data_IF_511590447402
#
_entry.id   IF_511590447402
#
_cell.length_a   1.000
_cell.length_b   1.000
_cell.length_c   1.000
_cell.angle_alpha   90.00
_cell.angle_beta   90.00
_cell.angle_gamma   90.00
#
_symmetry.space_group_name_H-M   'P 1'
#
loop_
_entity.id
_entity.type
_entity.pdbx_description
1 polymer ?
#
# COMPACT_ATOMS: atom_id res chain seq x y z
N UNK A 1 9.23 -35.84 39.53
CA UNK A 1 8.60 -36.48 38.24
C UNK A 1 7.67 -37.36 38.56
N UNK A 2 6.30 -37.31 38.41
CA UNK A 2 5.41 -38.53 38.99
C UNK A 2 5.54 -39.43 38.10
N UNK A 3 5.55 -41.17 38.39
CA UNK A 3 5.60 -41.93 37.39
C UNK A 3 4.53 -42.16 36.52
N UNK A 4 3.50 -41.16 36.66
CA UNK A 4 2.30 -41.39 35.80
C UNK A 4 2.34 -39.59 34.64
N UNK A 5 3.61 -38.83 34.96
CA UNK A 5 3.98 -38.04 34.30
C UNK A 5 5.08 -38.51 33.37
N UNK A 6 5.69 -39.31 33.60
CA UNK A 6 6.49 -40.13 32.70
C UNK A 6 5.85 -41.14 31.83
N UNK A 7 5.13 -41.54 32.07
CA UNK A 7 4.02 -42.18 30.93
C UNK A 7 2.95 -41.28 30.37
N UNK A 8 2.60 -40.43 30.91
CA UNK A 8 2.36 -39.00 30.12
C UNK A 8 3.26 -38.78 29.11
N UNK A 9 4.47 -38.14 29.44
CA UNK A 9 4.86 -37.50 28.22
C UNK A 9 5.46 -38.65 27.07
N UNK A 10 6.27 -40.00 27.59
CA UNK A 10 6.58 -40.90 26.76
C UNK A 10 4.76 -41.75 25.22
N UNK A 11 3.51 -41.30 26.18
CA UNK A 11 2.63 -41.69 25.19
C UNK A 11 2.59 -40.23 24.16
N UNK A 12 2.57 -39.36 24.81
CA UNK A 12 2.84 -38.23 23.88
C UNK A 12 4.00 -38.01 22.17
N UNK A 13 5.03 -38.83 22.95
CA UNK A 13 6.03 -38.85 22.50
C UNK A 13 5.79 -39.71 21.15
N UNK A 14 5.30 -40.80 21.59
CA UNK A 14 4.79 -42.48 21.01
C UNK A 14 3.82 -41.49 19.53
N UNK A 15 2.84 -40.33 20.47
CA UNK A 15 2.21 -40.08 19.38
C UNK A 15 2.51 -39.24 18.15
N UNK A 16 3.46 -38.33 18.49
CA UNK A 16 4.09 -37.47 18.01
C UNK A 16 4.57 -38.02 16.55
N UNK A 17 5.58 -39.39 17.19
CA UNK A 17 6.45 -40.40 16.28
C UNK A 17 5.06 -40.98 15.44
N UNK A 18 4.33 -41.45 15.71
CA UNK A 18 3.82 -42.03 14.89
C UNK A 18 2.77 -41.35 13.88
N UNK A 19 2.11 -39.91 14.07
CA UNK A 19 1.73 -39.15 13.60
C UNK A 19 2.17 -38.17 12.23
N UNK A 20 3.84 -38.07 13.06
CA UNK A 20 4.85 -38.15 11.30
C UNK A 20 5.15 -38.65 10.99
N UNK A 21 4.98 -40.23 11.23
CA UNK A 21 5.31 -41.38 10.25
C UNK A 21 4.22 -41.32 9.38
N UNK A 22 3.11 -41.69 9.41
CA UNK A 22 1.73 -41.51 8.99
C UNK A 22 1.42 -40.31 7.97
N UNK A 23 2.17 -39.11 8.58
CA UNK A 23 2.08 -38.01 7.17
C UNK A 23 3.18 -37.55 6.80
N UNK A 24 4.24 -38.24 6.37
CA UNK A 24 5.19 -38.47 5.88
C UNK A 24 5.00 -38.44 4.04
N UNK A 25 4.74 -37.41 3.19
CA UNK A 25 4.58 -37.95 2.20
C UNK A 25 5.33 -38.66 1.20
N UNK A 26 4.24 -39.06 0.43
CA UNK A 26 4.77 -40.66 -0.50
C UNK A 26 6.04 -40.10 -1.34
N UNK A 27 6.88 -40.83 -1.85
CA UNK A 27 7.98 -40.51 -2.64
C UNK A 27 7.60 -40.07 -3.80
N UNK A 28 6.12 -40.43 -4.48
CA UNK A 28 5.51 -40.07 -5.65
C UNK A 28 5.51 -38.55 -5.49
N UNK A 29 4.68 -38.38 -3.95
CA UNK A 29 4.32 -36.93 -4.36
C UNK A 29 5.47 -35.68 -3.99
N UNK A 30 6.49 -36.00 -3.22
CA UNK A 30 7.86 -35.55 -3.20
C UNK A 30 8.64 -35.56 -5.02
N UNK A 31 8.39 -36.80 -5.44
CA UNK A 31 8.79 -36.37 -6.85
C UNK A 31 7.80 -35.74 -7.80
N UNK A 32 6.69 -35.47 -7.39
CA UNK A 32 5.54 -34.90 -8.61
C UNK A 32 6.08 -33.13 -7.87
N UNK A 33 5.92 -32.82 -6.66
CA UNK A 33 6.29 -31.75 -6.15
C UNK A 33 7.84 -31.15 -7.03
N UNK A 34 9.09 -31.97 -6.61
CA UNK A 34 10.00 -31.47 -7.46
C UNK A 34 9.93 -31.28 -8.62
N UNK A 35 9.27 -31.96 -9.76
CA UNK A 35 8.92 -32.06 -10.57
C UNK A 35 8.33 -30.57 -11.31
N UNK A 36 6.88 -30.31 -10.25
CA UNK A 36 6.64 -28.88 -10.65
C UNK A 36 7.70 -27.68 -9.99
N UNK A 37 8.50 -27.99 -9.17
CA UNK A 37 9.57 -27.00 -8.86
C UNK A 37 10.26 -26.69 -10.31
N UNK A 38 11.09 -27.79 -11.12
CA UNK A 38 11.65 -27.60 -11.53
C UNK A 38 11.09 -26.82 -12.65
N UNK A 39 10.06 -27.08 -13.14
CA UNK A 39 9.05 -26.62 -14.00
C UNK A 39 9.01 -25.51 -13.74
N UNK A 40 8.53 -24.87 -12.74
CA UNK A 40 8.17 -23.20 -12.44
C UNK A 40 9.98 -22.32 -12.46
N UNK A 41 10.83 -23.15 -11.58
CA UNK A 41 12.26 -22.63 -12.19
C UNK A 41 12.75 -22.45 -13.44
N UNK A 42 12.82 -23.44 -14.51
CA UNK A 42 12.47 -23.47 -16.06
C UNK A 42 11.83 -22.15 -16.54
N UNK A 43 10.42 -22.51 -15.90
CA UNK A 43 9.60 -21.00 -16.49
C UNK A 43 10.10 -19.58 -16.20
N UNK A 44 10.38 -19.35 -14.86
CA UNK A 44 11.13 -18.25 -13.78
C UNK A 44 12.46 -17.86 -14.86
N UNK A 45 13.23 -18.90 -15.05
CA UNK A 45 14.53 -18.61 -15.94
C UNK A 45 13.99 -18.07 -17.04
N UNK A 46 13.33 -18.53 -18.06
CA UNK A 46 12.54 -18.61 -19.19
C UNK A 46 12.37 -17.05 -19.54
N UNK A 47 11.38 -16.64 -18.52
CA UNK A 47 10.99 -15.59 -18.21
C UNK A 47 11.99 -14.16 -17.74
N UNK A 48 13.00 -14.74 -17.07
CA UNK A 48 13.52 -13.58 -16.97
C UNK A 48 14.46 -13.59 -17.85
N UNK A 49 15.22 -14.64 -18.78
CA UNK A 49 15.92 -14.35 -20.07
C UNK A 49 15.05 -13.38 -20.85
N UNK A 50 13.73 -13.75 -21.24
CA UNK A 50 12.94 -13.17 -22.39
C UNK A 50 12.88 -11.24 -21.73
N UNK A 51 12.63 -10.96 -20.08
CA UNK A 51 12.77 -9.72 -19.58
C UNK A 51 14.18 -9.35 -19.87
N UNK A 52 15.10 -9.88 -19.78
CA UNK A 52 16.54 -9.58 -19.92
C UNK A 52 16.76 -9.33 -21.48
N UNK A 53 16.10 -10.16 -22.33
CA UNK A 53 16.00 -9.62 -23.78
C UNK A 53 15.35 -8.56 -24.23
N UNK A 54 13.97 -8.16 -23.51
CA UNK A 54 13.15 -7.11 -23.76
C UNK A 54 14.24 -5.97 -22.70
N UNK A 55 15.02 -6.43 -21.80
CA UNK A 55 15.39 -4.70 -21.08
C UNK A 55 16.70 -4.42 -21.95
N UNK A 56 17.22 -5.25 -23.02
CA UNK A 56 18.46 -4.57 -24.46
C UNK A 56 17.50 -4.09 -25.14
N UNK A 57 16.00 -3.85 -25.30
CA UNK A 57 15.71 -2.40 -25.83
C UNK A 57 15.96 -1.07 -25.03
N UNK A 58 16.55 0.01 -25.89
CA UNK A 58 17.21 0.98 -25.24
C UNK A 58 16.07 1.56 -24.24
N UNK A 59 16.27 1.46 -23.07
CA UNK A 59 15.93 2.01 -21.78
C UNK A 59 16.07 3.45 -22.17
N UNK A 60 14.79 4.65 -22.67
CA UNK A 60 14.38 5.36 -23.00
C UNK A 60 14.99 5.99 -21.22
N UNK A 61 15.97 6.17 -21.03
CA UNK A 61 16.70 7.35 -20.10
C UNK A 61 15.31 8.37 -19.78
N UNK A 62 15.01 8.77 -18.38
CA UNK A 62 14.09 9.67 -18.27
C UNK A 62 15.01 11.21 -19.10
N UNK A 63 13.96 11.82 -20.71
CA UNK A 63 14.52 12.83 -21.21
C UNK A 63 15.40 13.69 -20.48
N UNK A 64 14.34 14.28 -19.28
CA UNK A 64 15.06 15.02 -18.53
C UNK A 64 16.52 15.17 -18.08
N UNK A 65 17.44 13.89 -18.04
CA UNK A 65 18.45 13.97 -17.42
C UNK A 65 19.50 14.24 -18.84
N UNK A 66 18.96 13.92 -20.03
CA UNK A 66 19.46 14.10 -20.85
C UNK A 66 19.44 15.95 -21.81
N UNK A 67 18.24 16.53 -21.17
CA UNK A 67 18.21 17.55 -21.14
C UNK A 67 19.20 18.31 -20.59
N UNK A 68 19.29 18.36 -19.27
CA UNK A 68 20.65 19.13 -17.95
C UNK A 68 21.70 18.89 -18.58
N UNK A 69 22.21 17.47 -19.57
CA UNK A 69 23.57 17.05 -20.33
C UNK A 69 23.67 18.79 -21.26
N UNK A 70 22.98 18.36 -21.80
CA UNK A 70 22.81 20.14 -23.09
C UNK A 70 22.64 21.33 -23.30
N UNK A 71 22.39 21.47 -22.11
CA UNK A 71 22.28 22.98 -21.53
C UNK A 71 23.80 23.89 -21.50
N UNK A 72 25.04 23.33 -22.09
CA UNK A 72 26.23 24.29 -22.10
C UNK A 72 26.45 24.95 -23.52
N UNK A 73 25.66 24.66 -24.22
CA UNK A 73 25.91 25.56 -25.20
C UNK A 73 24.81 26.18 -26.17
N UNK A 74 24.48 27.33 -26.41
CA UNK A 74 23.21 28.06 -26.81
C UNK A 74 22.14 28.39 -26.10
N UNK A 75 21.95 29.96 -26.33
CA UNK A 75 21.08 29.83 -24.45
C UNK A 75 19.54 30.19 -25.52
N UNK A 76 19.09 30.06 -26.76
CA UNK A 76 18.08 30.61 -27.56
C UNK A 76 17.76 29.84 -28.25
N UNK A 77 17.43 28.56 -28.48
CA UNK A 77 17.14 27.75 -28.93
C UNK A 77 16.90 26.48 -27.78
N UNK A 78 17.06 26.12 -26.64
CA UNK A 78 16.86 25.47 -25.55
C UNK A 78 15.56 25.50 -25.27
N UNK A 79 14.71 25.82 -24.96
CA UNK A 79 13.28 26.12 -24.39
C UNK A 79 12.03 25.33 -25.46
N UNK A 80 12.46 26.08 -26.44
CA UNK A 80 11.63 25.60 -27.62
C UNK A 80 11.55 24.36 -27.72
N UNK A 81 12.85 23.70 -27.90
CA UNK A 81 13.64 22.09 -28.06
C UNK A 81 12.44 21.40 -27.00
N UNK A 82 13.08 21.70 -25.39
CA UNK A 82 12.30 21.24 -24.28
C UNK A 82 10.66 21.13 -24.38
N UNK A 83 10.45 22.15 -25.13
CA UNK A 83 8.57 22.28 -25.21
C UNK A 83 8.40 21.07 -26.26
N UNK A 84 9.05 21.16 -26.85
CA UNK A 84 8.74 20.04 -28.41
C UNK A 84 8.51 18.48 -27.38
N UNK A 85 10.01 18.35 -26.82
CA UNK A 85 10.21 17.04 -26.44
C UNK A 85 9.02 17.06 -25.51
N UNK A 86 8.74 17.87 -24.05
CA UNK A 86 7.52 17.53 -23.39
C UNK A 86 5.65 17.24 -24.21
N UNK A 87 5.73 18.66 -25.09
CA UNK A 87 4.70 18.00 -25.95
C UNK A 87 4.37 16.61 -26.55
N UNK A 88 5.72 16.11 -27.18
CA UNK A 88 6.07 14.41 -27.98
C UNK A 88 5.59 13.37 -26.97
N UNK A 89 6.25 13.51 -25.87
CA UNK A 89 5.86 12.89 -24.63
C UNK A 89 4.68 12.56 -23.82
N UNK A 90 4.17 13.81 -23.47
CA UNK A 90 2.96 14.47 -22.36
C UNK A 90 1.47 14.48 -23.25
N UNK A 91 1.76 14.97 -24.69
CA UNK A 91 0.69 15.58 -25.26
C UNK A 91 0.09 16.52 -24.32
N UNK A 92 -1.09 16.64 -24.09
CA UNK A 92 -1.76 17.47 -23.58
C UNK A 92 -1.65 17.58 -21.96
N UNK A 93 -0.76 17.22 -21.33
CA UNK A 93 -0.11 17.54 -20.44
C UNK A 93 1.13 18.09 -20.06
N UNK A 94 1.63 18.14 -21.57
CA UNK A 94 3.07 18.68 -21.27
C UNK A 94 3.53 20.17 -20.71
N UNK A 95 2.79 20.85 -19.88
CA UNK A 95 2.40 21.38 -19.25
C UNK A 95 2.72 21.33 -18.03
N UNK A 96 2.32 20.26 -17.81
CA UNK A 96 2.41 19.78 -16.25
C UNK A 96 3.42 18.99 -16.04
N UNK A 97 4.51 19.01 -16.72
CA UNK A 97 5.68 17.89 -16.81
C UNK A 97 6.78 18.69 -16.41
N UNK A 98 6.57 19.67 -16.11
CA UNK A 98 7.36 21.12 -16.11
C UNK A 98 6.99 21.56 -14.78
N UNK A 99 7.57 21.96 -13.47
CA UNK A 99 7.11 22.51 -12.50
C UNK A 99 8.18 22.44 -10.99
N UNK A 100 7.71 23.40 -10.29
CA UNK A 100 8.79 22.93 -8.93
C UNK A 100 7.56 22.72 -8.06
N UNK A 101 8.34 21.35 -6.76
CA UNK A 101 7.54 20.90 -5.80
C UNK A 101 7.18 22.12 -4.78
N UNK A 102 5.88 21.77 -4.31
CA UNK A 102 5.11 22.93 -3.32
C UNK A 102 4.30 21.82 -2.45
N UNK A 103 4.54 22.18 -1.16
CA UNK A 103 4.41 21.35 0.11
C UNK A 103 3.18 22.35 1.09
N UNK A 104 2.29 21.03 0.56
CA UNK A 104 0.41 22.16 1.96
C UNK A 104 0.98 20.63 3.13
N UNK A 105 -0.22 21.14 4.34
CA UNK A 105 0.01 20.41 5.00
C UNK A 105 -1.90 20.54 5.50
N UNK A 106 -2.42 19.39 6.15
CA UNK A 106 -3.57 19.62 6.91
C UNK A 106 -3.30 18.58 8.18
N UNK A 107 -3.69 19.18 9.28
CA UNK A 107 -3.70 18.59 10.90
C UNK A 107 -4.50 18.55 11.21
N UNK A 108 -5.14 17.36 12.30
CA UNK A 108 -5.89 17.23 13.52
C UNK A 108 -5.57 16.48 14.54
N UNK A 109 -6.98 16.12 15.16
CA UNK A 109 -6.19 16.07 16.70
C UNK A 109 -4.71 14.39 16.74
N UNK A 110 -4.67 13.88 15.62
CA UNK A 110 -4.34 12.58 15.71
C UNK A 110 -2.76 12.66 14.42
N UNK A 111 -3.47 13.32 13.18
CA UNK A 111 -2.61 13.14 11.98
C UNK A 111 -2.15 14.44 11.59
N UNK A 112 -0.60 14.50 10.90
CA UNK A 112 -0.42 15.77 10.59
C UNK A 112 0.18 15.32 9.42
N UNK A 113 -0.68 15.67 8.27
CA UNK A 113 -0.30 15.32 6.87
C UNK A 113 0.49 16.31 5.74
N UNK A 114 1.49 15.74 5.41
CA UNK A 114 2.28 16.70 4.15
C UNK A 114 1.57 16.15 2.96
N UNK A 115 1.22 16.91 1.74
CA UNK A 115 0.65 16.52 0.38
C UNK A 115 2.03 17.67 -0.14
N UNK A 116 2.41 16.56 -1.29
CA UNK A 116 3.16 17.86 -2.80
C UNK A 116 2.15 17.93 -3.88
N UNK A 117 2.38 18.48 -4.47
CA UNK A 117 2.06 18.87 -5.75
C UNK A 117 2.44 18.01 -6.91
N UNK A 118 3.70 17.31 -6.93
CA UNK A 118 4.18 16.51 -7.68
C UNK A 118 3.31 15.21 -7.29
N UNK A 119 2.66 14.79 -8.44
CA UNK A 119 1.92 13.43 -8.64
C UNK A 119 0.48 13.92 -8.11
N UNK A 120 0.08 15.03 -7.36
CA UNK A 120 -0.84 15.95 -6.09
C UNK A 120 -1.31 14.87 -5.19
N UNK A 121 -0.01 14.07 -4.42
CA UNK A 121 -0.67 13.38 -3.53
C UNK A 121 0.31 13.73 -2.24
N UNK A 122 -0.16 12.54 -1.23
CA UNK A 122 0.48 12.85 0.18
C UNK A 122 1.53 12.45 0.55
N UNK A 123 2.66 13.28 0.68
CA UNK A 123 3.92 12.90 0.71
C UNK A 123 4.46 12.44 1.79
N UNK A 124 4.02 12.81 3.25
CA UNK A 124 4.35 12.24 4.41
C UNK A 124 3.50 12.17 5.36
N UNK A 125 2.93 10.86 6.46
CA UNK A 125 1.73 10.98 7.19
C UNK A 125 2.62 10.73 8.82
N UNK A 126 2.64 11.81 9.91
CA UNK A 126 3.07 11.86 11.08
C UNK A 126 1.76 11.17 12.32
N UNK A 127 1.74 10.17 12.75
CA UNK A 127 1.55 9.75 14.22
C UNK A 127 1.66 10.87 15.28
N UNK A 128 0.72 11.95 15.51
CA UNK A 128 1.06 12.43 16.62
C UNK A 128 1.18 12.12 18.26
N UNK A 129 0.38 11.08 18.42
CA UNK A 129 0.11 10.35 19.47
C UNK A 129 1.14 9.31 19.57
N UNK A 130 2.26 9.00 18.69
CA UNK A 130 3.12 8.08 18.36
C UNK A 130 4.45 8.29 18.58
N UNK A 131 5.33 7.48 18.72
CA UNK A 131 6.84 7.54 18.92
C UNK A 131 7.70 6.69 18.12
N UNK A 132 8.55 6.58 17.49
CA UNK A 132 9.56 5.53 17.33
C UNK A 132 10.09 4.95 18.42
N UNK A 133 11.07 3.64 18.12
CA UNK A 133 11.96 3.02 19.54
C UNK A 133 12.55 4.05 20.17
N UNK A 134 13.26 4.75 19.32
CA UNK A 134 13.81 6.35 20.11
C UNK A 134 13.73 7.20 20.39
N UNK A 135 12.23 7.16 20.44
CA UNK A 135 11.29 8.46 20.99
C UNK A 135 11.50 9.55 20.49
N UNK A 136 11.51 9.11 18.32
CA UNK A 136 11.41 10.50 17.66
C UNK A 136 9.50 10.09 17.01
N UNK A 137 9.52 11.46 16.82
CA UNK A 137 8.40 11.64 16.53
C UNK A 137 8.15 9.95 15.21
N UNK A 138 6.65 9.64 15.26
CA UNK A 138 6.54 8.77 14.30
C UNK A 138 6.05 8.92 12.78
N UNK A 139 7.07 8.81 11.94
CA UNK A 139 6.67 9.47 10.48
C UNK A 139 6.15 7.84 10.03
N UNK A 140 4.92 7.59 9.50
CA UNK A 140 4.94 6.71 9.37
C UNK A 140 5.09 6.21 7.73
N UNK A 141 5.52 7.22 6.81
CA UNK A 141 6.07 7.27 5.64
C UNK A 141 6.76 8.88 5.17
N UNK A 142 7.57 8.99 4.54
CA UNK A 142 7.83 10.57 3.97
C UNK A 142 8.18 10.26 3.05
N UNK A 143 8.51 11.59 1.81
CA UNK A 143 9.36 11.58 0.55
C UNK A 143 9.08 10.52 -0.31
N UNK A 144 10.31 10.39 -1.15
CA UNK A 144 10.40 9.52 -2.11
C UNK A 144 10.43 8.69 -2.36
N UNK A 145 9.96 7.51 -1.31
CA UNK A 145 9.76 6.10 -0.40
C UNK A 145 8.30 5.76 -1.60
N UNK A 146 7.54 6.82 -1.65
CA UNK A 146 5.84 6.44 -1.98
C UNK A 146 5.68 6.85 -3.81
N UNK A 147 5.38 6.08 -4.84
CA UNK A 147 4.48 6.08 -5.83
C UNK A 147 3.40 6.59 -5.62
N UNK A 148 2.48 7.22 -5.95
CA UNK A 148 1.35 7.25 -6.28
C UNK A 148 0.83 7.91 -6.90
N UNK A 149 -0.19 7.49 -8.33
CA UNK A 149 -0.95 8.04 -9.61
C UNK A 149 -1.12 7.28 -10.15
N UNK A 150 -2.17 7.52 -10.92
CA UNK A 150 -2.66 7.40 -12.11
C UNK A 150 -1.97 7.11 -13.65
N UNK A 151 -2.64 5.77 -14.14
CA UNK A 151 -1.68 5.47 -15.50
C UNK A 151 -2.73 4.93 -16.79
N UNK A 152 -3.15 5.49 -17.51
CA UNK A 152 -3.53 5.87 -18.64
C UNK A 152 -3.45 5.81 -20.14
N UNK A 153 -4.26 5.44 -20.83
CA UNK A 153 -3.77 6.00 -22.37
C UNK A 153 -4.80 6.58 -23.01
N UNK A 154 -3.46 7.42 -23.71
CA UNK A 154 -4.81 8.92 -24.14
C UNK A 154 -3.45 9.50 -25.08
N UNK A 155 -4.03 10.07 -26.28
CA UNK A 155 -3.71 10.43 -27.49
C UNK A 155 -2.25 9.58 -28.27
N UNK A 156 -2.25 8.84 -28.41
CA UNK A 156 -1.56 7.49 -28.17
C UNK A 156 -0.03 7.40 -27.51
N UNK A 157 -0.17 7.43 -26.35
CA UNK A 157 1.10 7.82 -25.12
C UNK A 157 0.38 7.48 -24.10
N UNK A 158 1.42 6.50 -23.24
CA UNK A 158 1.03 6.17 -21.98
C UNK A 158 1.38 7.23 -20.36
N UNK A 159 0.07 7.70 -19.79
CA UNK A 159 0.25 8.89 -19.26
C UNK A 159 0.56 8.86 -17.82
N UNK A 160 1.74 8.75 -17.35
CA UNK A 160 2.38 8.41 -15.84
C UNK A 160 1.46 9.90 -15.03
N UNK A 161 0.72 10.45 -14.25
CA UNK A 161 0.36 11.26 -13.13
C UNK A 161 1.65 11.36 -12.35
N UNK A 162 2.72 10.44 -12.13
CA UNK A 162 3.54 10.37 -10.31
C UNK A 162 4.33 11.64 -10.46
N UNK A 163 4.87 11.62 -11.79
CA UNK A 163 5.48 13.27 -11.68
C UNK A 163 4.64 14.36 -12.37
N UNK A 164 3.78 14.37 -12.75
CA UNK A 164 3.16 15.48 -13.21
C UNK A 164 3.08 16.40 -11.81
N UNK A 165 3.28 17.94 -12.18
CA UNK A 165 3.11 18.98 -11.30
C UNK A 165 1.52 19.48 -11.43
N UNK A 166 0.83 19.13 -10.49
CA UNK A 166 -0.28 19.77 -9.71
C UNK A 166 -0.43 21.46 -9.60
N UNK A 167 -1.90 21.51 -9.62
CA UNK A 167 -1.87 23.16 -9.55
C UNK A 167 -2.92 22.92 -8.02
N UNK A 168 -2.08 23.65 -7.15
CA UNK A 168 -3.35 23.65 -6.07
C UNK A 168 -4.55 24.39 -6.15
N UNK A 169 -5.47 24.33 -6.26
CA UNK A 169 -6.83 25.00 -6.60
C UNK A 169 -7.77 25.47 -5.54
N UNK A 170 -7.23 24.62 -4.13
CA UNK A 170 -8.68 25.18 -2.96
C UNK A 170 -7.71 24.58 -1.81
N UNK A 171 -7.50 25.34 -0.76
CA UNK A 171 -7.13 25.11 0.79
C UNK A 171 -7.93 25.78 1.77
N UNK A 172 -8.24 24.62 2.85
CA UNK A 172 -9.15 25.58 3.91
C UNK A 172 -8.35 24.76 4.89
N UNK A 173 -9.24 24.99 6.32
CA UNK A 173 -8.21 24.03 7.39
C UNK A 173 -8.33 22.25 7.53
N UNK A 174 -9.63 21.70 6.59
CA UNK A 174 -9.69 20.65 6.26
C UNK A 174 -9.28 19.76 5.31
N UNK A 175 -9.41 20.77 4.02
CA UNK A 175 -9.09 20.41 2.97
C UNK A 175 -8.63 21.24 1.73
N UNK A 176 -8.04 20.10 0.80
CA UNK A 176 -7.14 20.28 0.02
C UNK A 176 -7.41 19.91 -1.66
N UNK A 177 -7.16 20.70 -2.33
CA UNK A 177 -7.28 20.03 -3.80
C UNK A 177 -6.14 20.58 -4.26
N UNK A 178 -6.52 19.45 -5.34
CA UNK A 178 -4.76 19.15 -6.61
C UNK A 178 -5.77 19.30 -8.06
N UNK A 179 -5.00 20.46 -8.96
CA UNK A 179 -5.24 19.88 -10.44
C UNK A 179 -4.29 19.88 -11.59
N UNK A 180 -4.51 18.60 -11.69
CA UNK A 180 -3.64 18.26 -12.93
C UNK A 180 -4.96 18.63 -14.30
N UNK A 181 -4.29 19.84 -14.85
CA UNK A 181 -4.83 20.60 -16.22
C UNK A 181 -4.36 20.18 -17.45
N UNK A 182 -5.17 19.81 -18.58
CA UNK A 182 -4.78 19.74 -19.62
C UNK A 182 -4.40 21.09 -20.25
N UNK A 183 -4.04 21.06 -21.65
CA UNK A 183 -3.80 22.05 -22.66
C UNK A 183 -4.99 22.63 -23.17
N UNK A 184 -6.14 21.93 -23.15
CA UNK A 184 -7.68 22.02 -22.99
C UNK A 184 -8.30 22.30 -21.97
N UNK A 185 -9.71 22.30 -21.85
CA UNK A 185 -10.86 21.98 -20.83
C UNK A 185 -10.62 21.10 -19.81
N UNK A 186 -10.07 19.94 -20.36
CA UNK A 186 -9.77 19.08 -19.20
C UNK A 186 -9.07 19.30 -18.53
N UNK A 187 -9.54 18.04 -16.74
CA UNK A 187 -8.72 18.06 -15.92
C UNK A 187 -8.75 16.97 -15.34
N UNK A 188 -7.51 16.23 -14.51
CA UNK A 188 -7.88 15.50 -13.29
C UNK A 188 -7.46 16.30 -11.94
N UNK A 189 -8.41 16.02 -10.99
CA UNK A 189 -8.82 16.86 -9.63
C UNK A 189 -8.61 15.71 -8.61
N UNK A 190 -7.67 15.89 -7.60
CA UNK A 190 -7.09 15.23 -6.36
C UNK A 190 -7.70 15.37 -5.52
N UNK A 191 -8.60 15.40 -4.61
CA UNK A 191 -9.20 15.90 -3.56
C UNK A 191 -9.18 15.42 -2.20
N UNK A 192 -8.93 16.00 -1.36
CA UNK A 192 -8.24 15.39 -0.09
C UNK A 192 -8.97 16.25 0.98
N UNK A 193 -10.01 15.23 1.90
CA UNK A 193 -10.40 16.34 3.12
C UNK A 193 -10.05 15.39 4.50
N UNK A 194 -10.12 16.09 5.54
CA UNK A 194 -9.02 15.66 6.85
C UNK A 194 -10.23 15.93 8.00
N UNK A 195 -10.48 14.78 8.33
CA UNK A 195 -12.04 15.24 9.46
C UNK A 195 -11.16 15.82 10.76
N UNK A 196 -11.83 16.38 11.76
CA UNK A 196 -11.28 17.24 12.77
C UNK A 196 -10.44 16.26 13.63
N UNK A 197 -11.16 14.84 13.46
CA UNK A 197 -10.65 13.65 14.49
C UNK A 197 -10.26 12.47 13.88
N UNK A 198 -9.17 11.79 14.09
CA UNK A 198 -9.21 10.52 14.24
C UNK A 198 -8.62 10.44 12.36
N UNK A 199 -8.13 8.80 11.94
CA UNK A 199 -7.36 8.54 11.21
C UNK A 199 -7.81 8.38 9.72
N UNK A 200 -8.78 8.36 9.24
CA UNK A 200 -9.67 8.24 8.08
C UNK A 200 -9.40 9.63 7.21
N UNK A 201 -9.06 10.00 6.15
CA UNK A 201 -8.74 10.81 5.22
C UNK A 201 -9.67 10.51 4.27
N UNK A 202 -10.64 11.17 3.57
CA UNK A 202 -11.02 11.34 2.72
C UNK A 202 -10.96 11.89 1.22
N UNK A 203 -10.54 10.75 0.23
CA UNK A 203 -9.72 11.00 -1.20
C UNK A 203 -10.76 10.63 -2.12
N UNK A 204 -10.81 11.85 -3.24
CA UNK A 204 -11.62 12.11 -4.48
C UNK A 204 -10.52 12.02 -5.53
N UNK A 205 -10.91 10.99 -6.32
CA UNK A 205 -10.17 11.37 -7.86
C UNK A 205 -11.79 11.89 -9.07
N UNK A 206 -11.54 13.37 -9.32
CA UNK A 206 -12.40 13.81 -9.91
C UNK A 206 -11.81 14.53 -11.36
N UNK A 207 -12.41 13.61 -12.68
CA UNK A 207 -12.08 13.48 -13.94
C UNK A 207 -13.25 14.06 -14.61
N UNK A 208 -12.61 15.61 -15.05
CA UNK A 208 -13.68 16.48 -16.12
C UNK A 208 -13.26 16.92 -17.53
N UNK A 209 -14.08 16.71 -18.33
CA UNK A 209 -13.24 17.05 -19.46
C UNK A 209 -12.31 15.98 -20.07
N UNK A 210 -11.74 14.47 -19.70
CA UNK A 210 -11.72 13.64 -19.79
C UNK A 210 -11.47 12.37 -21.40
N UNK A 211 -12.91 12.77 -21.61
CA UNK A 211 -13.29 11.71 -22.47
C UNK A 211 -12.73 12.14 -23.80
N UNK A 212 -12.53 13.38 -24.07
CA UNK A 212 -12.14 13.50 -25.56
C UNK A 212 -10.39 13.09 -25.49
N UNK A 213 -9.80 12.99 -24.22
CA UNK A 213 -8.27 12.88 -23.78
C UNK A 213 -8.02 11.40 -23.76
N UNK A 214 -9.27 10.59 -22.92
CA UNK A 214 -8.53 9.14 -22.64
C UNK A 214 -8.85 8.26 -23.67
N UNK A 215 -8.18 7.40 -24.09
CA UNK A 215 -8.00 6.93 -25.32
C UNK A 215 -9.69 6.08 -25.25
N UNK A 216 -10.87 6.21 -26.52
CA UNK A 216 -12.19 5.67 -26.26
C UNK A 216 -12.23 4.54 -26.00
N UNK A 217 -11.76 3.61 -26.25
CA UNK A 217 -11.20 1.65 -26.23
C UNK A 217 -10.70 1.64 -25.01
N UNK A 218 -10.60 2.46 -23.84
CA UNK A 218 -10.20 2.12 -22.27
C UNK A 218 -11.65 2.36 -21.75
N UNK A 219 -12.13 1.35 -20.45
CA UNK A 219 -13.14 1.14 -19.66
C UNK A 219 -12.47 1.55 -18.45
N UNK A 220 -11.40 1.67 -18.41
CA UNK A 220 -10.89 1.79 -16.64
C UNK A 220 -9.35 2.48 -17.25
N UNK A 221 -9.19 3.31 -15.53
CA UNK A 221 -7.65 3.38 -15.35
C UNK A 221 -6.91 2.84 -13.95
N UNK A 222 -5.57 2.96 -14.53
CA UNK A 222 -4.41 2.19 -13.03
C UNK A 222 -4.66 3.08 -12.52
N UNK A 223 -4.40 3.33 -11.31
CA UNK A 223 -4.37 3.84 -9.94
C UNK A 223 -2.89 2.76 -9.71
N UNK A 224 -1.72 3.08 -9.32
CA UNK A 224 -0.46 2.54 -8.81
C UNK A 224 -0.38 3.50 -7.32
N UNK A 225 -0.16 2.39 -6.67
CA UNK A 225 0.54 2.45 -5.43
C UNK A 225 1.75 1.84 -4.89
N UNK A 226 2.39 2.41 -4.54
CA UNK A 226 3.88 1.58 -4.05
C UNK A 226 4.82 2.32 -3.04
N UNK A 227 5.20 1.38 -1.68
CA UNK A 227 6.07 2.29 -0.65
C UNK A 227 6.92 1.19 -0.13
N UNK A 228 7.96 2.27 0.10
CA UNK A 228 8.98 1.18 0.91
C UNK A 228 8.79 1.40 2.59
N UNK A 229 8.81 0.01 2.85
CA UNK A 229 8.10 0.35 4.55
C UNK A 229 10.03 0.22 5.47
N UNK A 230 10.08 1.55 5.50
CA UNK A 230 11.07 1.53 6.88
C UNK A 230 10.97 1.30 8.00
N UNK A 231 11.46 0.72 8.79
CA UNK A 231 11.00 0.16 10.03
C UNK A 231 11.13 1.31 11.19
N UNK A 232 10.02 0.97 11.85
CA UNK A 232 9.66 2.03 13.04
C UNK A 232 10.52 1.44 14.01
N UNK A 233 10.50 0.49 14.52
CA UNK A 233 10.67 -0.44 15.29
C UNK A 233 12.41 -0.72 15.41
N UNK A 234 12.98 -1.42 16.89
CA UNK A 234 14.30 -1.77 17.16
C UNK A 234 14.79 -2.76 15.93
N UNK A 235 14.03 -3.85 15.75
CA UNK A 235 14.45 -5.02 14.97
C UNK A 235 13.69 -4.81 13.59
N UNK A 236 14.21 -4.61 12.66
CA UNK A 236 13.86 -4.93 11.18
C UNK A 236 13.25 -5.62 10.76
N UNK A 237 13.95 -7.34 11.00
CA UNK A 237 13.63 -8.27 10.88
C UNK A 237 12.32 -8.53 11.61
N UNK A 238 11.97 -8.06 12.58
CA UNK A 238 11.02 -8.38 13.63
C UNK A 238 9.56 -7.52 12.93
N UNK A 239 9.72 -6.52 12.47
CA UNK A 239 8.98 -5.82 12.07
C UNK A 239 8.37 -6.42 10.29
N UNK A 240 9.49 -6.49 9.64
CA UNK A 240 9.72 -7.41 8.25
C UNK A 240 8.63 -8.20 8.08
N UNK A 241 8.49 -9.55 9.18
CA UNK A 241 7.93 -10.51 9.52
C UNK A 241 6.60 -10.53 9.93
N UNK A 242 6.11 -9.34 10.47
CA UNK A 242 5.11 -8.76 10.57
C UNK A 242 4.38 -7.89 9.96
N UNK A 243 5.31 -7.71 8.98
CA UNK A 243 4.43 -6.74 7.29
C UNK A 243 4.36 -7.24 5.96
N UNK A 244 2.74 -7.26 5.97
CA UNK A 244 1.86 -7.93 4.42
C UNK A 244 1.23 -6.91 3.90
N UNK A 245 0.91 -7.02 3.08
CA UNK A 245 -0.67 -6.30 2.52
C UNK A 245 -1.69 -7.30 2.56
N UNK A 246 -2.56 -6.96 3.09
CA UNK A 246 -3.87 -7.05 3.36
C UNK A 246 -5.01 -6.83 2.38
N UNK A 247 -6.23 -7.56 1.92
CA UNK A 247 -7.02 -6.92 1.26
C UNK A 247 -8.40 -7.71 1.78
N UNK A 248 -9.63 -7.17 0.96
CA UNK A 248 -10.93 -7.49 1.27
C UNK A 248 -11.97 -7.40 -0.07
N UNK A 249 -12.17 -8.39 -0.80
CA UNK A 249 -12.94 -8.41 -1.25
C UNK A 249 -14.62 -7.96 -0.41
N UNK A 250 -15.47 -7.65 -1.36
CA UNK A 250 -16.73 -6.82 -0.47
C UNK A 250 -17.76 -7.76 0.44
N UNK A 251 -17.67 -8.98 -0.21
CA UNK A 251 -18.51 -9.76 1.03
C UNK A 251 -17.98 -11.02 1.41
N UNK A 252 -16.22 -10.93 1.57
CA UNK A 252 -15.46 -11.97 2.56
C UNK A 252 -15.25 -11.44 3.44
N UNK A 253 -14.18 -11.75 3.96
CA UNK A 253 -13.30 -12.10 5.02
C UNK A 253 -12.02 -11.54 4.40
N UNK A 254 -11.42 -10.57 5.28
CA UNK A 254 -9.87 -10.06 4.83
C UNK A 254 -9.10 -11.01 4.85
N UNK A 255 -7.92 -11.00 3.40
CA UNK A 255 -6.80 -12.25 2.95
C UNK A 255 -5.90 -11.22 3.19
N UNK A 256 -4.34 -12.16 2.97
CA UNK A 256 -3.08 -11.26 3.15
C UNK A 256 -2.18 -12.17 2.06
N UNK A 257 -1.09 -11.47 2.00
CA UNK A 257 0.13 -12.47 1.41
C UNK A 257 1.15 -12.63 2.04
N UNK A 258 2.07 -13.14 1.84
CA UNK A 258 2.96 -13.58 2.78
C UNK A 258 3.66 -13.18 3.58
N UNK A 259 4.04 -13.44 4.92
CA UNK A 259 4.18 -12.24 5.87
C UNK A 259 5.83 -12.64 5.74
N UNK A 260 6.15 -13.92 5.17
CA UNK A 260 7.59 -13.91 5.62
C UNK A 260 8.50 -14.12 4.44
N UNK A 261 7.79 -14.15 3.26
CA UNK A 261 8.29 -14.68 1.56
C UNK A 261 7.78 -13.44 0.75
N UNK A 262 8.76 -13.19 -0.35
CA UNK A 262 8.04 -12.62 -1.47
C UNK A 262 7.21 -13.26 -2.17
N UNK A 263 5.83 -12.36 -2.06
CA UNK A 263 4.37 -12.85 -2.27
C UNK A 263 4.13 -11.73 -3.83
N UNK A 264 2.88 -12.28 -4.70
CA UNK A 264 2.18 -11.59 -5.27
C UNK A 264 1.07 -12.22 -5.83
N UNK A 265 0.00 -11.66 -5.78
CA UNK A 265 -1.48 -12.02 -6.49
C UNK A 265 -2.01 -11.07 -7.39
N UNK A 266 -2.46 -11.76 -8.17
CA UNK A 266 -3.42 -10.98 -8.84
C UNK A 266 -5.01 -11.44 -8.74
N UNK A 267 -5.88 -10.35 -7.67
CA UNK A 267 -7.02 -10.61 -7.86
C UNK A 267 -8.20 -10.25 -8.66
N UNK A 268 -8.76 -11.56 -9.21
CA UNK A 268 -9.47 -11.50 -10.25
C UNK A 268 -11.44 -10.69 -10.09
N UNK A 269 -11.26 -10.47 -8.93
CA UNK A 269 -12.27 -10.10 -7.89
C UNK A 269 -12.44 -8.39 -7.24
N UNK A 270 -13.68 -8.01 -7.55
CA UNK A 270 -13.46 -6.31 -6.62
C UNK A 270 -13.51 -6.70 -5.47
N UNK A 271 -12.09 -5.48 -5.43
CA UNK A 271 -11.70 -5.22 -4.00
C UNK A 271 -11.98 -4.14 -3.31
N UNK A 272 -12.58 -4.34 -1.86
CA UNK A 272 -12.66 -3.03 -0.84
C UNK A 272 -11.99 -2.55 -0.23
N UNK A 273 -10.83 -3.20 0.22
CA UNK A 273 -9.85 -2.29 0.39
C UNK A 273 -8.55 -2.88 0.00
N UNK A 274 -7.93 -2.71 0.06
CA UNK A 274 -5.81 -2.66 0.62
C UNK A 274 -5.54 -1.99 1.58
N UNK A 275 -4.46 -3.16 2.48
CA UNK A 275 -4.05 -2.40 3.54
C UNK A 275 -2.57 -3.16 3.28
N UNK A 276 -1.17 -2.04 3.16
CA UNK A 276 0.05 -1.93 3.72
C UNK A 276 -0.17 -2.03 5.16
N UNK A 277 0.09 -3.31 5.62
CA UNK A 277 -0.12 -3.64 7.17
C UNK A 277 1.36 -3.64 7.73
N UNK A 278 2.09 -2.96 8.61
CA UNK A 278 3.08 -3.11 9.20
C UNK A 278 2.78 -3.58 10.48
N UNK A 279 3.61 -3.80 11.64
CA UNK A 279 3.80 -4.66 12.76
C UNK A 279 2.84 -4.02 13.90
N UNK A 280 2.28 -2.22 13.81
CA UNK A 280 1.56 -1.68 14.34
C UNK A 280 0.89 -0.62 14.04
N UNK A 281 1.23 -0.36 13.04
CA UNK A 281 0.43 0.88 11.77
C UNK A 281 0.06 0.29 10.46
N UNK A 282 -0.51 0.53 10.05
CA UNK A 282 -1.44 0.78 8.90
C UNK A 282 -1.67 1.93 7.75
N UNK A 283 -1.19 1.57 6.41
CA UNK A 283 -1.83 2.45 5.73
C UNK A 283 -3.22 1.39 4.11
N UNK A 284 -3.88 1.96 4.79
CA UNK A 284 -5.26 1.49 3.97
C UNK A 284 -5.48 2.29 2.78
N UNK A 285 -5.75 1.98 1.42
CA UNK A 285 -6.59 2.69 1.03
C UNK A 285 -8.00 1.80 0.27
N UNK A 286 -9.11 2.83 0.74
CA UNK A 286 -10.33 1.88 0.87
C UNK A 286 -11.65 2.43 0.02
N UNK A 287 -12.12 1.83 -1.15
CA UNK A 287 -12.93 2.44 -2.22
C UNK A 287 -14.00 2.23 -1.28
N UNK A 288 -14.95 3.44 -1.78
CA UNK A 288 -16.16 3.99 -1.44
C UNK A 288 -17.13 2.78 -2.03
N UNK A 289 -17.17 2.19 -3.46
CA UNK A 289 -17.99 1.23 -4.58
C UNK A 289 -17.06 0.56 -5.04
N UNK A 290 -15.98 0.01 -4.61
CA UNK A 290 -14.76 -0.80 -4.96
C UNK A 290 -13.91 -0.69 -5.71
N UNK A 291 -12.84 -1.46 -5.82
CA UNK A 291 -12.26 -1.33 -6.99
C UNK A 291 -12.95 -1.94 -7.85
N UNK A 292 -12.71 -2.11 -9.44
CA UNK A 292 -12.74 -3.18 -10.06
C UNK A 292 -11.52 -4.61 -10.24
N UNK A 293 -11.83 -5.41 -11.30
CA UNK A 293 -10.87 -6.09 -11.76
C UNK A 293 -9.98 -6.31 -12.71
N UNK A 294 -8.78 -6.55 -12.78
CA UNK A 294 -7.98 -7.18 -11.55
C UNK A 294 -7.21 -5.92 -10.97
N UNK A 295 -7.13 -6.45 -9.68
CA UNK A 295 -5.92 -5.62 -8.69
C UNK A 295 -4.95 -6.39 -8.52
N UNK A 296 -3.80 -5.98 -8.71
CA UNK A 296 -2.19 -6.72 -8.92
C UNK A 296 -1.81 -6.36 -7.27
N UNK A 297 -1.40 -7.32 -6.74
CA UNK A 297 -0.55 -7.05 -5.70
C UNK A 297 0.70 -7.52 -5.34
N UNK A 298 2.21 -7.00 -4.79
CA UNK A 298 3.23 -7.56 -4.56
C UNK A 298 3.50 -7.14 -3.30
N UNK A 299 4.34 -8.04 -2.71
CA UNK A 299 5.63 -8.19 -1.73
C UNK A 299 7.05 -8.19 -2.25
N UNK A 300 7.85 -7.71 -1.88
CA UNK A 300 9.62 -7.42 -1.80
C UNK A 300 10.29 -7.68 -0.60
N UNK A 301 10.69 -8.74 0.09
CA UNK A 301 11.65 -8.33 1.04
C UNK A 301 13.05 -7.81 1.03
N UNK A 302 13.95 -7.26 2.12
CA UNK A 302 15.01 -6.90 1.46
C UNK A 302 15.88 -7.38 2.86
N UNK A 303 17.19 -8.19 2.03
CA UNK A 303 18.33 -8.32 3.20
C UNK A 303 19.02 -7.46 2.91
N UNK A 304 19.41 -6.98 4.26
CA UNK A 304 21.01 -6.46 4.62
C UNK A 304 21.02 -5.02 4.07
N UNK A 305 19.56 -4.31 4.42
CA UNK A 305 19.10 -2.85 4.59
C UNK A 305 19.15 -2.98 6.20
N UNK A 306 19.42 -1.69 6.68
CA UNK A 306 19.64 -0.93 7.71
C UNK A 306 18.54 -0.55 8.08
N UNK A 307 17.90 0.05 7.57
CA UNK A 307 16.76 0.22 8.07
C UNK A 307 15.02 0.01 7.00
N UNK A 308 15.03 -0.83 5.76
CA UNK A 308 14.21 -1.05 4.91
C UNK A 308 13.11 -2.17 5.32
N UNK A 309 12.32 -2.51 5.89
CA UNK A 309 11.65 -3.35 5.97
C UNK A 309 10.94 -4.36 5.20
N UNK A 310 10.34 -3.55 4.29
CA UNK A 310 9.79 -4.46 3.06
C UNK A 310 9.15 -3.61 1.65
N UNK A 311 8.97 -3.83 0.65
CA UNK A 311 8.52 -3.39 -0.80
C UNK A 311 6.95 -3.68 -0.59
N UNK A 312 5.93 -2.76 -0.83
CA UNK A 312 4.93 -2.98 -1.42
C UNK A 312 3.88 -2.53 -2.28
N UNK A 313 3.49 -2.97 -2.94
CA UNK A 313 3.08 -2.37 -4.52
C UNK A 313 1.67 -3.10 -4.88
N UNK A 314 0.89 -2.17 -4.53
CA UNK A 314 -1.19 -2.29 -5.02
C UNK A 314 -1.17 -1.60 -6.32
N UNK A 315 -1.70 -2.60 -7.67
CA UNK A 315 -2.33 -1.39 -8.80
C UNK A 315 -3.53 -2.05 -9.04
N UNK A 316 -4.78 -0.79 -8.89
CA UNK A 316 -5.95 -0.85 -8.52
C UNK A 316 -6.60 -0.40 -10.19
N UNK A 317 -7.68 -1.25 -10.46
CA UNK A 317 -8.31 -1.18 -11.64
C UNK A 317 -9.58 0.30 -11.06
N UNK A 318 -9.66 1.34 -11.67
CA UNK A 318 -10.67 2.18 -11.73
C UNK A 318 -11.39 2.10 -12.58
N UNK A 319 -13.11 1.63 -12.70
CA UNK A 319 -13.81 1.92 -13.57
C UNK A 319 -14.18 2.94 -14.18
N UNK A 320 -13.88 3.37 -15.53
CA UNK A 320 -13.93 4.52 -16.20
C UNK A 320 -15.05 4.54 -17.73
N UNK A 321 -15.92 5.63 -17.55
CA UNK A 321 -17.31 5.43 -18.34
C UNK A 321 -17.33 6.25 -19.55
N UNK A 322 -16.16 7.62 -19.66
CA UNK A 322 -15.89 8.42 -20.49
C UNK A 322 -17.43 9.49 -20.59
N UNK A 323 -17.79 9.48 -18.91
CA UNK A 323 -18.53 10.56 -18.72
C UNK A 323 -18.02 12.03 -18.59
N UNK A 324 -18.83 13.29 -18.66
CA UNK A 324 -18.05 14.65 -18.87
C UNK A 324 -17.59 14.62 -17.51
N UNK A 325 -17.94 14.11 -16.61
CA UNK A 325 -17.24 14.24 -15.16
C UNK A 325 -17.76 12.92 -14.74
N UNK A 326 -16.61 12.66 -13.83
CA UNK A 326 -16.81 11.29 -13.51
C UNK A 326 -15.75 11.63 -12.11
N UNK A 327 -16.25 10.53 -10.83
CA UNK A 327 -15.63 10.89 -9.54
C UNK A 327 -15.21 9.25 -9.16
N UNK A 328 -14.73 8.97 -8.59
CA UNK A 328 -14.30 7.91 -8.05
C UNK A 328 -13.33 8.30 -5.98
N UNK A 329 -14.28 8.08 -5.18
CA UNK A 329 -14.53 8.42 -4.38
C UNK A 329 -13.90 7.22 -3.17
N UNK A 330 -12.91 7.44 -2.55
CA UNK A 330 -12.06 6.81 -1.87
C UNK A 330 -11.93 7.46 -0.28
N UNK A 331 -11.25 6.45 0.56
CA UNK A 331 -10.91 7.21 2.12
C UNK A 331 -9.31 6.56 2.56
N UNK A 332 -8.35 7.07 2.93
CA UNK A 332 -7.19 6.70 3.23
C UNK A 332 -7.40 6.48 4.80
N UNK A 333 -6.79 5.47 5.48
CA UNK A 333 -6.74 4.90 6.86
C UNK A 333 -4.94 5.10 7.02
N UNK A 334 -4.46 5.57 7.88
CA UNK A 334 -2.97 6.11 8.41
C UNK A 334 -3.10 6.03 9.84
N UNK A 335 -2.79 4.92 10.11
CA UNK A 335 -2.94 4.85 12.10
C UNK A 335 -2.67 3.71 12.55
N UNK A 336 -3.04 3.05 13.70
CA UNK A 336 -2.35 2.27 14.79
C UNK A 336 -3.45 0.98 13.75
N UNK A 337 -2.41 -0.17 14.45
CA UNK A 337 -3.52 -1.53 14.44
C UNK A 337 -4.18 -1.79 15.59
N UNK A 338 -4.81 -0.74 16.45
CA UNK A 338 -6.00 -1.13 17.01
C UNK A 338 -7.01 -1.88 17.11
N UNK A 339 -7.58 -2.75 17.55
CA UNK A 339 -8.53 -3.65 17.58
C UNK A 339 -9.80 -2.60 17.05
N UNK A 340 -10.30 -1.86 18.34
CA UNK A 340 -11.13 -1.26 18.67
C UNK A 340 -11.54 0.22 17.24
N UNK A 341 -10.32 0.44 17.15
CA UNK A 341 -10.38 1.78 16.08
C UNK A 341 -10.41 1.30 14.59
N UNK A 342 -9.87 0.42 14.76
CA UNK A 342 -10.64 -0.95 13.31
C UNK A 342 -11.35 -1.08 12.88
N UNK A 343 -11.93 -1.79 14.21
CA UNK A 343 -13.49 -2.23 14.19
C UNK A 343 -15.09 -1.00 14.15
N UNK A 344 -14.49 -0.06 14.38
CA UNK A 344 -15.24 1.46 14.37
C UNK A 344 -15.78 1.49 12.99
N UNK A 345 -14.60 1.32 11.83
CA UNK A 345 -14.72 1.72 10.72
C UNK A 345 -15.58 0.41 10.40
N UNK A 346 -16.00 -0.34 10.87
CA UNK A 346 -17.26 -1.47 10.34
C UNK A 346 -16.86 -1.84 8.22
N UNK A 347 -15.60 -2.09 8.53
CA UNK A 347 -14.98 -2.70 7.18
C UNK A 347 -14.26 -4.25 7.25
N UNK A 348 -14.24 -4.37 8.71
CA UNK A 348 -13.68 -5.80 8.95
C UNK A 348 -12.08 -5.78 8.83
N UNK A 349 -11.51 -3.95 9.11
CA UNK A 349 -10.47 -4.35 9.15
C UNK A 349 -9.64 -4.38 10.33
N UNK A 350 -10.45 -4.72 11.57
CA UNK A 350 -9.90 -5.43 12.64
C UNK A 350 -8.77 -6.77 12.65
N UNK A 351 -9.56 -7.29 11.60
CA UNK A 351 -8.59 -8.48 11.30
C UNK A 351 -6.95 -8.33 10.81
N UNK A 352 -6.98 -7.16 10.61
CA UNK A 352 -5.43 -6.80 10.70
C UNK A 352 -4.80 -7.11 11.79
N UNK A 353 -5.43 -7.24 13.21
CA UNK A 353 -5.02 -7.31 14.36
C UNK A 353 -4.56 -9.03 14.53
N UNK A 354 -4.19 -9.98 14.55
CA UNK A 354 -3.81 -11.18 14.19
C UNK A 354 -4.03 -11.42 16.30
N UNK A 355 -5.54 -12.33 15.97
CA UNK A 355 -6.11 -12.07 17.88
C UNK A 355 -5.76 -14.00 18.16
N UNK A 356 -4.94 -14.72 17.26
CA UNK A 356 -4.74 -16.07 17.31
C UNK A 356 -5.57 -16.71 16.53
N UNK A 357 -5.66 -17.99 16.34
CA UNK A 357 -6.72 -19.12 15.72
C UNK A 357 -7.38 -19.49 16.86
N UNK A 358 -8.65 -20.44 16.07
CA UNK A 358 -9.41 -21.54 16.64
C UNK A 358 -9.85 -20.46 17.74
N UNK A 359 -9.66 -21.48 18.98
CA UNK A 359 -10.33 -21.06 20.37
C UNK A 359 -9.46 -19.85 21.07
N UNK A 360 -8.15 -19.74 20.94
CA UNK A 360 -7.47 -18.59 21.53
C UNK A 360 -8.08 -17.34 20.81
N UNK A 361 -8.48 -16.77 19.33
CA UNK A 361 -8.65 -16.01 18.63
C UNK A 361 -10.09 -15.42 19.85
N UNK A 362 -10.78 -16.73 20.21
CA UNK A 362 -12.29 -16.98 20.52
C UNK A 362 -12.09 -16.13 22.20
N UNK A 363 -11.12 -16.81 23.16
CA UNK A 363 -10.79 -16.05 24.07
C UNK A 363 -10.08 -14.71 24.27
N UNK A 364 -9.15 -14.13 22.84
CA UNK A 364 -9.19 -12.90 22.98
C UNK A 364 -10.23 -12.06 22.52
N UNK A 365 -11.11 -12.22 21.66
CA UNK A 365 -11.98 -11.25 21.34
C UNK A 365 -12.86 -11.03 22.00
N UNK A 366 -13.89 -12.42 22.89
CA UNK A 366 -14.91 -12.28 23.87
C UNK A 366 -14.85 -12.75 25.15
N UNK A 367 -13.23 -12.41 25.59
CA UNK A 367 -12.45 -12.65 27.44
C UNK A 367 -11.59 -11.37 27.51
N UNK A 368 -10.33 -11.36 27.02
CA UNK A 368 -9.32 -10.58 26.90
C UNK A 368 -9.83 -9.07 26.72
N UNK A 369 -9.77 -8.74 25.68
CA UNK A 369 -10.51 -7.53 25.06
C UNK A 369 -11.39 -6.53 26.00
N UNK A 370 -12.64 -7.31 25.98
CA UNK A 370 -13.30 -6.31 27.05
C UNK A 370 -13.12 -6.67 28.31
N UNK A 371 -12.32 -6.97 28.96
CA UNK A 371 -11.57 -7.13 30.38
C UNK A 371 -10.50 -5.86 30.17
N UNK A 372 -9.74 -6.59 29.34
CA UNK A 372 -8.95 -4.94 29.28
C UNK A 372 -9.46 -4.14 28.82
N UNK A 373 -10.68 -3.72 28.18
CA UNK A 373 -10.79 -2.42 27.64
C UNK A 373 -11.63 -2.05 29.33
N UNK A 374 -12.09 -2.92 29.61
CA UNK A 374 -13.03 -2.43 31.00
C UNK A 374 -12.21 -1.46 32.21
N UNK A 375 -11.01 -2.67 32.03
CA UNK A 375 -9.80 -2.20 33.38
C UNK A 375 -9.25 -0.82 32.77
N UNK A 376 -8.61 -0.42 31.63
CA UNK A 376 -8.52 0.67 31.41
C UNK A 376 -9.03 2.42 31.29
N UNK A 377 -10.28 1.56 31.19
CA UNK A 377 -11.38 2.93 31.83
C UNK A 377 -11.13 3.63 32.99
N UNK A 378 -10.06 2.83 34.32
CA UNK A 378 -9.92 3.23 35.28
C UNK A 378 -8.48 4.16 35.35
N UNK A 379 -8.22 4.08 34.17
CA UNK A 379 -6.36 4.40 33.63
C UNK A 379 -5.72 3.80 35.27
N UNK A 380 -5.54 2.60 34.67
CA UNK A 380 -4.93 1.85 35.62
C UNK A 380 -3.52 1.48 34.91
N UNK A 381 -2.40 1.30 35.39
CA UNK A 381 -1.35 1.07 34.66
C UNK A 381 -1.49 -0.50 33.65
N UNK A 382 -1.04 -0.52 32.79
CA UNK A 382 -1.10 -1.55 32.00
C UNK A 382 -0.36 -2.93 32.63
N UNK A 383 0.86 -3.21 33.18
CA UNK A 383 1.25 -4.67 33.97
C UNK A 383 0.58 -4.52 34.95
N UNK A 384 -0.39 -3.86 35.54
CA UNK A 384 -1.44 -4.24 36.86
C UNK A 384 -2.92 -4.95 36.02
N UNK A 385 -3.19 -4.65 35.05
CA UNK A 385 -4.16 -4.95 33.53
C UNK A 385 -3.34 -6.71 33.19
N UNK A 386 -2.42 -6.62 33.09
CA UNK A 386 -1.88 -7.70 32.32
C UNK A 386 -1.95 -8.86 33.91
N UNK A 387 -1.02 -8.15 34.85
CA UNK A 387 -1.39 -9.39 36.12
C UNK A 387 -2.99 -9.77 36.28
N UNK A 388 -3.68 -9.17 36.31
CA UNK A 388 -5.45 -9.34 36.52
C UNK A 388 -5.39 -10.32 35.77
N UNK A 389 -5.17 -10.17 34.22
CA UNK A 389 -5.73 -10.96 33.25
C UNK A 389 -4.93 -12.52 33.40
N UNK A 390 -3.57 -12.38 33.90
CA UNK A 390 -3.14 -13.54 34.15
C UNK A 390 -4.03 -14.59 35.20
N UNK A 391 -3.92 -14.11 36.42
CA UNK A 391 -4.62 -14.41 37.55
C UNK A 391 -6.16 -15.35 36.84
N UNK A 392 -6.39 -14.33 36.38
CA UNK A 392 -8.26 -15.24 35.43
C UNK A 392 -8.43 -15.93 34.31
#
# INVERSE_FOLDING_TARGET
>A
MDRNSIIGLLLIGLILIGFSIWNQPSAEEMAAKQRQTDSIEAATLKAQQDAILKQQAPVQQPVVAILDSLAMDTLANTDSLKSDVLEREYGAFATAAAGTEQFLMLENDVLKITFTNKGGRVKAVELKNYKTYNQQPLILFDSDSTVFGLNFFAQNRNISTENLFFEPVGQTKHKISYRLKTSGAGYIENEFTLPPTGYLVDFNINLSGMEQIIASNLNYIELDWRQNIYSKEKSVEAESINSTIYYKYPDDEANYLSETDDDSDNLTTKVKWVSFKQQYFNLTLIAKNNFDKPTKLATKHYEGQDSLAKYMQASFTIPYSHKPFESFEMSFYFGPNHYQTLKQIDLGMERLVPLGWGIFGWVNRFVVIPIFNFLNKFDMNYGIIILILTIV
#
